data_IF_606316698860
#
_entry.id   IF_606316698860
#
_cell.length_a   1.000
_cell.length_b   1.000
_cell.length_c   1.000
_cell.angle_alpha   90.00
_cell.angle_beta   90.00
_cell.angle_gamma   90.00
#
_symmetry.space_group_name_H-M   'P 1'
#
loop_
_entity.id
_entity.type
_entity.pdbx_description
1 polymer ?
#
# COMPACT_ATOMS: atom_id res chain seq x y z
N UNK A 1 14.06 16.43 2.39
CA UNK A 1 13.52 16.49 4.02
C UNK A 1 12.62 17.56 3.88
N UNK A 2 11.83 17.97 4.37
CA UNK A 2 10.83 19.15 4.94
C UNK A 2 11.42 20.57 4.96
N UNK A 3 11.31 21.68 3.99
CA UNK A 3 11.48 22.87 3.91
C UNK A 3 11.18 23.78 4.77
N UNK A 4 10.20 23.64 5.99
CA UNK A 4 10.03 23.99 7.30
C UNK A 4 9.45 23.16 8.53
N UNK A 5 8.86 23.74 9.13
CA UNK A 5 8.43 23.05 10.60
C UNK A 5 7.67 21.89 10.18
N UNK A 6 8.40 20.91 11.16
CA UNK A 6 7.40 19.14 10.59
C UNK A 6 6.41 19.52 12.24
N UNK A 7 5.65 18.75 12.39
CA UNK A 7 5.10 18.22 13.33
C UNK A 7 5.38 16.28 13.91
N UNK A 8 6.71 15.94 13.55
CA UNK A 8 6.94 15.20 13.65
C UNK A 8 8.67 15.16 14.44
N UNK A 9 9.07 13.89 14.55
CA UNK A 9 10.82 14.46 15.24
C UNK A 9 11.13 13.85 14.23
N UNK A 10 11.96 14.55 13.61
CA UNK A 10 12.71 14.50 12.73
C UNK A 10 14.02 13.53 13.07
N UNK A 11 14.49 13.02 14.06
CA UNK A 11 15.28 12.30 14.45
C UNK A 11 14.85 10.83 14.72
N UNK A 12 13.29 10.55 14.14
CA UNK A 12 12.83 9.27 14.43
C UNK A 12 12.56 8.37 12.84
N UNK A 13 12.98 9.85 11.88
CA UNK A 13 12.58 9.07 10.80
C UNK A 13 13.65 7.84 10.09
N UNK A 14 14.98 8.39 10.07
CA UNK A 14 16.01 7.31 9.94
C UNK A 14 15.97 5.68 10.10
N UNK A 15 15.44 5.68 11.56
CA UNK A 15 14.90 4.42 12.27
C UNK A 15 13.74 3.77 12.17
N UNK A 16 12.88 4.91 11.61
CA UNK A 16 11.34 4.01 10.83
C UNK A 16 11.66 3.50 9.73
N UNK A 17 12.34 4.38 8.75
CA UNK A 17 12.60 3.89 7.49
C UNK A 17 13.76 2.53 7.13
N UNK A 18 14.87 2.58 8.58
CA UNK A 18 14.98 1.63 8.60
C UNK A 18 14.33 0.54 8.85
N UNK A 19 13.24 0.46 9.38
CA UNK A 19 12.29 -0.83 9.75
C UNK A 19 11.25 -0.95 8.73
N UNK A 20 11.19 0.17 7.99
CA UNK A 20 10.27 -0.08 6.91
C UNK A 20 11.31 -0.85 5.52
N UNK A 21 12.48 -0.77 5.46
CA UNK A 21 13.50 -1.62 4.82
C UNK A 21 13.69 -3.08 5.20
N UNK A 22 13.38 -3.54 5.88
CA UNK A 22 13.26 -4.70 6.74
C UNK A 22 12.71 -4.91 7.87
N UNK A 23 11.23 -5.08 7.71
CA UNK A 23 10.20 -5.17 8.21
C UNK A 23 9.98 -6.51 9.62
N UNK A 24 11.68 -7.27 9.30
CA UNK A 24 11.48 -8.80 9.67
C UNK A 24 10.83 -9.90 9.49
N UNK A 25 11.27 -11.23 9.91
CA UNK A 25 11.04 -12.38 9.12
C UNK A 25 9.78 -12.48 9.20
N UNK A 26 8.89 -12.29 10.40
CA UNK A 26 7.75 -12.54 10.99
C UNK A 26 6.58 -11.65 9.98
N UNK A 27 7.10 -10.45 9.27
CA UNK A 27 6.21 -9.96 8.43
C UNK A 27 5.12 -9.98 7.74
N UNK A 28 5.55 -11.45 6.48
CA UNK A 28 4.76 -12.10 6.22
C UNK A 28 3.99 -13.32 7.00
N UNK A 29 4.11 -13.78 8.15
CA UNK A 29 3.16 -14.16 9.33
C UNK A 29 1.91 -13.16 9.62
N UNK A 30 2.28 -11.97 9.62
CA UNK A 30 1.53 -10.91 10.27
C UNK A 30 0.42 -10.68 9.44
N UNK A 31 0.30 -10.69 7.92
CA UNK A 31 -0.09 -10.60 6.80
C UNK A 31 -1.35 -11.27 7.16
N UNK A 32 -1.07 -12.99 7.81
CA UNK A 32 -2.26 -13.54 7.51
C UNK A 32 -3.28 -13.42 9.25
N UNK A 33 -2.93 -12.83 9.99
CA UNK A 33 -3.63 -12.39 11.27
C UNK A 33 -4.53 -11.20 10.54
N UNK A 34 -4.60 -10.62 9.47
CA UNK A 34 -5.59 -9.59 9.28
C UNK A 34 -6.52 -10.29 8.63
N UNK A 35 -8.02 -10.38 9.70
CA UNK A 35 -9.25 -10.38 9.57
C UNK A 35 -10.36 -9.72 8.98
N UNK A 36 -9.74 -8.46 8.47
CA UNK A 36 -10.61 -7.79 7.89
C UNK A 36 -10.80 -7.90 6.66
N UNK A 37 -11.78 -7.73 5.64
CA UNK A 37 -11.80 -7.98 4.39
C UNK A 37 -10.96 -6.45 3.96
N UNK A 38 -9.88 -6.82 3.13
CA UNK A 38 -8.90 -6.17 2.25
C UNK A 38 -8.90 -5.88 0.63
N UNK A 39 -8.66 -4.27 0.60
CA UNK A 39 -8.53 -4.08 -0.93
C UNK A 39 -6.67 -3.37 -1.09
N UNK A 40 -6.67 -3.98 -1.66
CA UNK A 40 -5.28 -3.14 -2.02
C UNK A 40 -5.10 -2.71 -3.29
N UNK A 41 -4.75 -1.62 -4.27
CA UNK A 41 -4.88 -1.01 -5.54
C UNK A 41 -3.65 -0.79 -6.12
N UNK A 42 -3.28 -1.52 -7.03
CA UNK A 42 -2.01 -1.13 -7.24
C UNK A 42 -2.19 -0.04 -8.64
N UNK A 43 -0.77 0.69 -9.03
CA UNK A 43 -0.40 1.65 -10.17
C UNK A 43 -0.48 0.80 -11.74
N UNK A 44 -0.11 -0.81 -11.72
CA UNK A 44 -0.22 -1.08 -13.15
C UNK A 44 1.42 -0.93 -13.24
N UNK A 45 1.69 -1.61 -14.42
CA UNK A 45 3.07 -1.35 -14.96
C UNK A 45 3.96 -0.17 -15.31
N UNK A 46 3.03 1.10 -15.17
CA UNK A 46 3.43 2.28 -14.93
C UNK A 46 4.23 2.65 -13.66
N UNK A 47 3.74 2.05 -12.63
CA UNK A 47 4.18 1.84 -11.05
C UNK A 47 5.92 1.37 -11.15
N UNK A 48 6.66 2.44 -10.17
CA UNK A 48 8.06 1.74 -10.17
C UNK A 48 8.11 0.65 -8.72
N UNK A 49 7.40 0.46 -8.61
CA UNK A 49 6.93 -0.95 -7.27
C UNK A 49 6.41 -2.06 -8.10
N UNK A 50 7.30 -3.40 -7.36
CA UNK A 50 6.96 -4.27 -8.24
C UNK A 50 6.04 -4.95 -8.12
N UNK A 51 5.31 -5.38 -9.47
CA UNK A 51 3.92 -5.73 -9.21
C UNK A 51 3.87 -7.18 -9.25
N UNK A 52 4.58 -7.90 -9.36
CA UNK A 52 4.55 -9.71 -8.89
C UNK A 52 4.47 -9.81 -7.24
N UNK A 53 5.31 -8.56 -6.66
CA UNK A 53 5.22 -8.64 -5.15
C UNK A 53 3.83 -8.20 -4.34
N UNK A 54 2.93 -6.82 -5.78
CA UNK A 54 1.67 -6.88 -4.86
C UNK A 54 0.59 -8.38 -4.82
N UNK A 55 1.02 -9.46 -5.84
CA UNK A 55 0.04 -10.58 -5.82
C UNK A 55 0.66 -11.34 -5.19
N UNK A 56 1.49 -11.45 -4.09
CA UNK A 56 2.39 -12.54 -3.48
C UNK A 56 1.97 -11.46 -2.08
N UNK A 57 1.90 -10.81 -1.60
CA UNK A 57 1.29 -9.89 -0.55
C UNK A 57 -0.15 -9.58 -0.45
N UNK A 58 -0.79 -9.93 -1.97
CA UNK A 58 -2.18 -10.25 -1.67
C UNK A 58 -2.31 -12.09 -1.14
N UNK A 59 -2.43 -12.61 -1.34
CA UNK A 59 -2.45 -13.84 -1.05
C UNK A 59 -1.94 -14.56 0.36
N UNK A 60 -1.08 -13.54 0.84
CA UNK A 60 -1.23 -14.01 2.53
C UNK A 60 -2.01 -13.40 2.76
N UNK A 61 -3.42 -12.32 2.76
CA UNK A 61 -4.32 -11.64 3.36
C UNK A 61 -5.39 -13.03 3.42
N UNK A 62 -6.07 -13.54 4.19
CA UNK A 62 -7.23 -14.24 3.93
C UNK A 62 -8.40 -13.78 3.35
N UNK A 63 -8.63 -12.40 3.16
CA UNK A 63 -9.68 -11.96 2.34
C UNK A 63 -9.32 -10.48 1.65
N UNK A 64 -8.59 -10.71 0.80
CA UNK A 64 -8.10 -9.95 -0.12
C UNK A 64 -8.74 -9.52 -1.54
N UNK A 65 -9.11 -8.27 -2.01
CA UNK A 65 -8.92 -8.11 -3.33
C UNK A 65 -7.92 -7.17 -3.96
N UNK A 66 -7.03 -7.91 -4.89
CA UNK A 66 -5.92 -6.94 -5.95
C UNK A 66 -6.69 -6.37 -6.87
N UNK A 67 -6.75 -5.22 -7.47
CA UNK A 67 -7.04 -4.37 -8.52
C UNK A 67 -6.01 -3.77 -8.59
N UNK A 68 -6.02 -3.60 -10.25
CA UNK A 68 -4.69 -2.26 -10.86
C UNK A 68 -5.75 -1.12 -11.38
N UNK A 69 -5.34 0.14 -11.13
CA UNK A 69 -5.53 1.27 -11.96
C UNK A 69 -4.18 1.95 -12.13
N UNK A 70 -4.68 1.83 -13.95
CA UNK A 70 -2.80 2.46 -14.35
C UNK A 70 -2.89 3.95 -14.37
N UNK A 71 -1.87 3.94 -13.67
CA UNK A 71 -2.06 5.30 -13.54
C UNK A 71 -0.45 5.46 -12.48
N UNK A 72 0.50 4.55 -12.93
CA UNK A 72 1.77 4.51 -11.72
C UNK A 72 1.79 4.36 -10.19
N UNK A 73 2.67 4.58 -9.91
CA UNK A 73 3.22 4.76 -7.94
C UNK A 73 2.12 5.75 -7.79
N UNK A 74 1.57 7.28 -8.47
CA UNK A 74 0.52 8.38 -7.48
C UNK A 74 -0.90 7.72 -8.93
N UNK A 75 -1.71 6.95 -8.77
CA UNK A 75 -2.80 6.53 -9.30
C UNK A 75 -3.54 7.22 -8.89
N UNK A 76 -3.50 7.17 -7.63
CA UNK A 76 -4.82 8.29 -6.51
C UNK A 76 -4.63 9.83 -6.98
N UNK A 77 -3.23 10.22 -7.69
CA UNK A 77 -3.22 11.69 -7.96
C UNK A 77 -3.95 11.50 -9.50
N UNK A 78 -3.43 10.81 -10.34
CA UNK A 78 -3.95 10.73 -11.91
C UNK A 78 -4.99 10.23 -12.21
N UNK A 79 -5.72 9.45 -11.45
CA UNK A 79 -6.80 8.80 -11.74
C UNK A 79 -7.47 8.64 -10.28
N UNK A 80 -7.95 9.66 -9.87
CA UNK A 80 -8.41 10.04 -8.58
C UNK A 80 -9.98 9.31 -8.25
N UNK A 81 -10.72 9.53 -9.67
CA UNK A 81 -12.12 9.41 -9.12
C UNK A 81 -12.26 7.73 -9.50
N UNK A 82 -11.32 6.66 -10.42
CA UNK A 82 -11.58 5.94 -10.59
C UNK A 82 -11.08 4.80 -9.18
N UNK A 83 -10.27 5.26 -8.38
CA UNK A 83 -9.40 4.91 -7.06
C UNK A 83 -11.04 4.95 -5.99
N UNK A 84 -11.46 6.42 -6.46
CA UNK A 84 -12.51 6.98 -4.77
C UNK A 84 -13.67 5.36 -5.71
N UNK A 85 -14.10 5.41 -6.86
CA UNK A 85 -15.08 4.36 -7.55
C UNK A 85 -14.56 2.92 -6.60
N UNK A 86 -13.65 2.56 -6.91
CA UNK A 86 -13.55 1.47 -6.42
C UNK A 86 -13.43 1.26 -4.79
N UNK A 87 -12.95 2.06 -4.17
CA UNK A 87 -13.20 2.30 -2.75
C UNK A 87 -14.50 2.28 -2.19
N UNK A 88 -15.25 2.99 -2.63
CA UNK A 88 -16.66 3.09 -2.54
C UNK A 88 -17.24 1.92 -2.63
N UNK A 89 -17.06 1.09 -4.18
CA UNK A 89 -17.59 -0.13 -4.40
C UNK A 89 -17.12 -1.19 -2.54
N UNK A 90 -16.12 -1.37 -2.59
CA UNK A 90 -15.54 -1.92 -1.38
C UNK A 90 -16.34 -1.90 -0.20
N UNK A 91 -16.53 -0.31 0.01
CA UNK A 91 -17.11 -0.68 1.78
C UNK A 91 -18.93 -0.10 1.46
N UNK A 92 -19.17 -0.73 0.42
CA UNK A 92 -20.66 -0.37 -0.35
C UNK A 92 -21.52 -2.22 -0.72
N UNK A 93 -20.21 -3.16 -0.81
CA UNK A 93 -20.89 -4.40 -1.28
C UNK A 93 -20.81 -5.69 0.01
#
# INVERSE_FOLDING_TARGET
RAEGPVDYDEHAVPAVRDQLADPGPDADEALGDIVSPTLIVTGGPESTMEQHRQADVASLIPDCRLITVPGGHRMHETRADQVAAHITEFFTS
#
